data_IF_713101838910
#
_entry.id   IF_713101838910
#
_cell.length_a   1.000
_cell.length_b   1.000
_cell.length_c   1.000
_cell.angle_alpha   90.00
_cell.angle_beta   90.00
_cell.angle_gamma   90.00
#
_symmetry.space_group_name_H-M   'P 1'
#
loop_
_entity.id
_entity.type
_entity.pdbx_description
1 polymer ?
#
# COMPACT_ATOMS: atom_id res chain seq x y z
N UNK A 1 -10.28 0.19 22.14
CA UNK A 1 -11.31 0.38 21.46
C UNK A 1 -12.34 2.39 22.28
N UNK A 2 -12.54 1.81 23.47
CA UNK A 2 -13.26 2.67 24.19
C UNK A 2 -12.95 3.90 25.11
N UNK A 3 -11.14 3.71 24.86
CA UNK A 3 -10.79 5.14 24.45
C UNK A 3 -11.04 5.74 23.49
N UNK A 4 -10.93 5.30 22.54
CA UNK A 4 -11.03 6.03 20.86
C UNK A 4 -12.04 6.56 20.63
N UNK A 5 -13.34 5.51 21.32
CA UNK A 5 -14.13 6.45 21.43
C UNK A 5 -14.84 7.65 22.67
N UNK A 6 -14.08 7.63 24.09
CA UNK A 6 -14.27 8.24 24.66
C UNK A 6 -13.33 9.82 24.48
N UNK A 7 -12.33 9.75 23.30
CA UNK A 7 -11.88 10.76 22.73
C UNK A 7 -12.48 11.70 21.59
N UNK A 8 -13.07 10.80 21.01
CA UNK A 8 -14.43 11.77 19.98
C UNK A 8 -15.37 11.96 21.17
N UNK A 9 -16.11 11.49 21.82
CA UNK A 9 -16.90 12.29 22.34
C UNK A 9 -16.23 13.50 23.43
N UNK A 10 -15.15 13.33 23.94
CA UNK A 10 -14.64 14.79 24.23
C UNK A 10 -13.91 15.79 23.57
N UNK A 11 -13.95 15.13 22.02
CA UNK A 11 -13.63 16.44 21.11
C UNK A 11 -14.80 17.05 20.70
N UNK A 12 -16.28 16.31 20.46
CA UNK A 12 -17.22 16.87 20.63
C UNK A 12 -17.66 17.97 21.17
N UNK A 13 -17.69 17.20 22.38
CA UNK A 13 -18.30 18.30 23.81
C UNK A 13 -17.21 18.90 24.47
N UNK A 14 -16.12 19.23 23.43
CA UNK A 14 -14.80 19.94 24.36
C UNK A 14 -14.79 19.96 25.70
N UNK A 15 -14.63 18.77 26.63
CA UNK A 15 -14.45 17.88 27.85
C UNK A 15 -13.42 17.12 28.40
N UNK A 16 -12.66 17.00 29.06
CA UNK A 16 -11.73 15.81 29.35
C UNK A 16 -12.46 14.81 29.16
N UNK A 17 -11.41 13.70 28.58
CA UNK A 17 -11.85 11.98 28.53
C UNK A 17 -12.50 11.35 29.46
N UNK A 18 -11.88 11.56 30.86
CA UNK A 18 -12.18 11.23 32.07
C UNK A 18 -13.87 11.87 32.53
N UNK A 19 -14.22 12.83 32.01
CA UNK A 19 -15.48 13.40 32.47
C UNK A 19 -16.27 13.02 31.37
N UNK A 20 -16.43 12.23 30.00
CA UNK A 20 -17.13 11.52 28.85
C UNK A 20 -18.29 11.10 29.73
N UNK A 21 -19.37 10.96 29.39
CA UNK A 21 -20.55 10.47 29.85
C UNK A 21 -20.96 9.85 28.39
N UNK A 22 -20.93 8.33 28.17
CA UNK A 22 -21.67 7.92 27.01
C UNK A 22 -22.83 7.66 26.93
N UNK A 23 -23.87 8.39 26.05
CA UNK A 23 -25.49 8.93 25.94
C UNK A 23 -25.63 7.08 25.34
N UNK A 24 -25.41 7.42 24.18
CA UNK A 24 -25.88 6.61 23.04
C UNK A 24 -25.49 5.09 22.85
N UNK A 25 -23.82 5.08 23.45
CA UNK A 25 -23.14 3.78 23.24
C UNK A 25 -22.46 3.17 24.34
N UNK A 26 -23.11 3.94 25.46
CA UNK A 26 -23.34 3.44 27.17
C UNK A 26 -24.16 1.97 27.20
N UNK A 27 -25.26 2.21 26.30
CA UNK A 27 -26.15 0.81 26.27
C UNK A 27 -25.13 -0.44 26.41
N UNK A 28 -25.95 -1.43 27.04
CA UNK A 28 -25.44 -2.63 27.64
C UNK A 28 -25.09 -3.51 26.00
N UNK A 29 -25.98 -3.45 25.09
CA UNK A 29 -25.52 -4.34 23.84
C UNK A 29 -24.57 -3.37 23.10
N UNK A 30 -24.67 -2.21 22.86
CA UNK A 30 -22.81 -1.51 22.57
C UNK A 30 -21.85 -2.18 22.98
N UNK A 31 -21.75 -2.10 24.55
CA UNK A 31 -20.81 -2.46 25.31
C UNK A 31 -20.50 -3.73 24.92
N UNK A 32 -21.32 -4.80 24.80
CA UNK A 32 -21.39 -6.17 24.34
C UNK A 32 -20.76 -6.11 23.26
N UNK A 33 -21.27 -5.25 22.12
CA UNK A 33 -20.75 -5.14 20.89
C UNK A 33 -18.96 -5.38 20.62
N UNK A 34 -19.13 -3.91 21.31
CA UNK A 34 -17.67 -3.81 21.17
C UNK A 34 -16.53 -5.14 21.90
N UNK A 35 -16.77 -5.19 23.01
CA UNK A 35 -16.26 -5.98 23.46
C UNK A 35 -16.27 -8.11 22.84
N UNK A 36 -16.58 -7.80 22.28
CA UNK A 36 -16.60 -9.44 21.53
C UNK A 36 -15.86 -8.59 19.86
N UNK A 37 -16.34 -7.85 19.61
CA UNK A 37 -15.63 -7.61 18.43
C UNK A 37 -13.94 -7.14 18.51
N UNK A 38 -13.61 -7.00 19.45
CA UNK A 38 -12.21 -6.21 19.89
C UNK A 38 -11.50 -7.93 20.82
N UNK A 39 -12.23 -8.41 20.83
CA UNK A 39 -12.05 -9.86 21.35
C UNK A 39 -11.75 -10.71 20.48
N UNK A 40 -12.51 -10.61 19.30
CA UNK A 40 -12.59 -11.43 17.97
C UNK A 40 -11.36 -10.63 16.99
N UNK A 41 -11.27 -9.36 16.91
CA UNK A 41 -9.98 -8.77 15.95
C UNK A 41 -8.66 -9.52 16.78
N UNK A 42 -8.30 -9.26 18.10
CA UNK A 42 -7.28 -9.63 19.13
C UNK A 42 -7.39 -11.07 18.64
N UNK A 43 -8.34 -12.13 18.45
CA UNK A 43 -7.92 -13.59 18.71
C UNK A 43 -7.26 -13.85 17.15
N UNK A 44 -7.93 -13.20 16.22
CA UNK A 44 -7.64 -13.39 14.84
C UNK A 44 -5.95 -12.91 14.97
N UNK A 45 -5.70 -11.64 14.82
CA UNK A 45 -4.30 -10.59 14.78
C UNK A 45 -3.29 -11.93 15.49
N UNK A 46 -3.61 -12.16 16.92
CA UNK A 46 -2.67 -13.74 17.40
C UNK A 46 -2.65 -14.95 17.00
N UNK A 47 -3.52 -14.94 16.11
CA UNK A 47 -3.57 -16.56 15.35
C UNK A 47 -2.90 -16.26 14.15
N UNK A 48 -3.32 -15.33 13.17
CA UNK A 48 -2.85 -14.69 12.08
C UNK A 48 -2.43 -13.92 11.83
N UNK A 49 -1.16 -13.79 11.09
CA UNK A 49 -0.68 -12.60 10.31
C UNK A 49 -2.10 -11.87 9.63
N UNK A 50 -2.73 -11.36 10.28
CA UNK A 50 -3.81 -10.30 9.25
C UNK A 50 -3.57 -9.22 8.63
N UNK A 51 -4.14 -8.89 7.88
CA UNK A 51 -4.35 -7.81 7.03
C UNK A 51 -5.79 -7.27 6.91
N UNK A 52 -6.13 -6.30 7.32
CA UNK A 52 -7.91 -6.12 6.77
C UNK A 52 -7.60 -5.38 5.76
N UNK A 53 -8.87 -5.08 5.19
CA UNK A 53 -9.63 -4.29 3.96
C UNK A 53 -11.07 -4.12 3.74
N UNK A 54 -11.51 -3.02 3.71
CA UNK A 54 -12.86 -2.86 3.61
C UNK A 54 -13.08 -2.48 1.71
N UNK A 55 -14.42 -2.37 1.70
CA UNK A 55 -14.76 -1.57 0.43
C UNK A 55 -15.12 -0.04 0.89
N UNK A 56 -15.56 0.51 -0.26
CA UNK A 56 -15.61 2.01 0.23
C UNK A 56 -16.79 1.90 1.49
N UNK A 57 -16.69 2.75 2.62
CA UNK A 57 -17.49 3.23 3.40
C UNK A 57 -18.61 3.95 3.15
N UNK A 58 -19.80 2.89 2.90
CA UNK A 58 -21.35 3.70 2.49
C UNK A 58 -21.77 4.48 4.06
N UNK A 59 -21.57 6.01 4.45
CA UNK A 59 -22.27 7.09 4.94
C UNK A 59 -23.43 7.21 5.29
N UNK A 60 -24.13 6.86 4.35
CA UNK A 60 -25.62 7.13 4.17
C UNK A 60 -25.95 8.76 4.63
N UNK A 61 -27.55 9.48 4.57
CA UNK A 61 -27.70 10.48 4.51
C UNK A 61 -29.02 10.94 5.37
N UNK A 62 -29.21 12.17 5.60
CA UNK A 62 -30.38 12.38 5.82
C UNK A 62 -29.93 13.16 7.76
N UNK A 63 -30.89 12.65 8.49
CA UNK A 63 -31.12 12.65 9.63
C UNK A 63 -31.62 11.65 11.51
N UNK A 64 -31.23 11.67 12.42
CA UNK A 64 -31.67 11.02 13.39
C UNK A 64 -32.03 11.66 14.47
N UNK A 65 -32.97 10.91 15.24
CA UNK A 65 -33.19 11.49 16.59
C UNK A 65 -31.82 10.69 17.74
N UNK A 66 -31.04 11.58 18.26
CA UNK A 66 -30.45 10.98 19.27
C UNK A 66 -31.20 11.82 20.44
N UNK A 67 -29.82 11.50 21.83
CA UNK A 67 -29.93 11.94 22.67
C UNK A 67 -29.70 14.03 22.92
N UNK A 68 -29.03 14.10 22.12
CA UNK A 68 -28.96 15.49 21.89
C UNK A 68 -29.79 15.95 20.69
N UNK A 69 -30.79 15.62 20.24
CA UNK A 69 -31.89 15.89 19.41
C UNK A 69 -32.13 15.32 18.47
N UNK A 70 -32.40 16.19 17.01
CA UNK A 70 -32.44 16.15 15.69
C UNK A 70 -30.72 16.35 15.25
N UNK A 71 -29.80 15.16 14.90
CA UNK A 71 -28.64 15.36 14.42
C UNK A 71 -28.38 14.93 12.71
N UNK A 72 -27.76 15.41 11.85
CA UNK A 72 -27.24 15.46 10.61
C UNK A 72 -26.66 13.88 10.67
N UNK A 73 -26.95 13.11 9.11
CA UNK A 73 -26.24 11.79 9.15
C UNK A 73 -24.66 12.19 8.36
N UNK A 74 -23.46 11.50 8.67
CA UNK A 74 -23.02 10.76 9.69
C UNK A 74 -23.37 11.48 11.10
N UNK A 75 -23.57 10.96 12.23
CA UNK A 75 -23.20 11.56 13.50
C UNK A 75 -21.60 11.91 13.43
N UNK A 76 -21.35 13.34 14.52
CA UNK A 76 -20.38 13.62 14.72
C UNK A 76 -19.10 12.34 15.14
N UNK A 77 -19.83 11.73 16.00
CA UNK A 77 -18.49 10.87 16.65
C UNK A 77 -18.27 9.69 15.87
N UNK A 78 -19.06 9.37 14.84
CA UNK A 78 -18.92 8.78 13.46
C UNK A 78 -17.86 9.47 12.64
N UNK A 79 -17.90 10.97 12.15
CA UNK A 79 -17.29 11.07 11.08
C UNK A 79 -15.58 11.38 12.47
N UNK A 80 -15.74 11.78 12.78
CA UNK A 80 -14.28 11.63 13.74
C UNK A 80 -13.71 10.14 13.27
N UNK A 81 -14.46 9.16 13.72
CA UNK A 81 -14.23 8.46 13.87
C UNK A 81 -13.67 7.52 12.64
N UNK A 82 -14.67 7.93 11.75
CA UNK A 82 -14.06 7.33 10.02
C UNK A 82 -12.95 8.28 9.48
N UNK A 83 -12.38 9.29 10.23
CA UNK A 83 -11.08 10.01 9.68
C UNK A 83 -10.09 8.90 8.80
N UNK A 84 -9.50 9.59 7.68
CA UNK A 84 -9.03 9.05 7.03
C UNK A 84 -9.12 7.79 6.59
N UNK A 85 -10.05 7.36 6.52
CA UNK A 85 -11.11 6.08 5.75
C UNK A 85 -11.66 6.17 4.51
N UNK A 86 -11.50 5.80 3.60
CA UNK A 86 -12.46 5.79 2.26
C UNK A 86 -13.99 5.82 2.48
N UNK A 87 -14.90 6.97 1.89
CA UNK A 87 -16.25 6.73 2.35
C UNK A 87 -17.16 6.92 1.28
N UNK A 88 -18.17 6.78 0.89
CA UNK A 88 -18.96 7.06 -0.18
C UNK A 88 -20.78 7.52 0.26
N UNK A 89 -21.16 8.20 -0.16
CA UNK A 89 -22.84 8.61 -0.68
C UNK A 89 -23.42 7.46 -1.24
N UNK A 90 -24.07 6.20 -0.83
CA UNK A 90 -24.65 5.27 -1.95
C UNK A 90 -25.75 5.78 -2.32
N UNK A 91 -26.50 6.65 -2.01
CA UNK A 91 -28.28 7.11 -1.76
C UNK A 91 -28.59 6.61 -1.29
N UNK A 92 -28.06 6.24 -0.10
CA UNK A 92 -29.59 5.23 0.59
C UNK A 92 -29.94 6.10 1.90
N UNK A 93 -31.12 6.76 2.38
CA UNK A 93 -31.32 7.25 3.25
C UNK A 93 -31.30 6.78 4.73
N UNK A 94 -30.79 7.16 5.96
CA UNK A 94 -30.48 7.12 7.33
C UNK A 94 -28.94 6.36 7.29
N UNK A 95 -29.00 6.49 8.46
CA UNK A 95 -27.56 6.08 9.03
C UNK A 95 -27.01 4.37 8.72
N UNK A 96 -25.68 4.62 7.79
CA UNK A 96 -25.43 3.45 7.46
C UNK A 96 -24.25 2.68 7.93
N UNK A 97 -23.64 4.04 9.20
CA UNK A 97 -22.42 3.54 9.71
C UNK A 97 -22.55 3.57 10.71
N UNK A 98 -23.02 3.22 11.99
CA UNK A 98 -23.18 3.44 13.40
C UNK A 98 -21.88 3.99 14.07
N UNK A 99 -21.99 4.76 15.16
CA UNK A 99 -20.48 4.86 16.26
C UNK A 99 -19.97 3.79 16.33
N UNK A 100 -20.43 2.87 16.76
CA UNK A 100 -20.17 1.20 17.31
C UNK A 100 -19.63 0.27 15.65
N UNK A 101 -19.65 1.26 14.96
CA UNK A 101 -19.15 0.05 13.28
C UNK A 101 -18.04 1.30 13.37
N UNK A 102 -18.05 2.50 13.47
CA UNK A 102 -17.11 3.38 12.78
C UNK A 102 -16.06 3.30 14.05
N UNK A 103 -16.48 3.06 15.23
CA UNK A 103 -15.18 2.36 16.26
C UNK A 103 -15.01 0.91 16.02
N UNK A 104 -15.31 0.28 15.50
CA UNK A 104 -14.82 -0.80 14.85
C UNK A 104 -13.54 -0.93 13.50
N UNK A 105 -14.18 -0.14 12.61
CA UNK A 105 -13.46 0.46 11.66
C UNK A 105 -12.15 0.88 12.29
N UNK A 106 -11.96 2.21 13.05
CA UNK A 106 -10.82 2.80 13.00
C UNK A 106 -9.83 1.88 13.84
N UNK A 107 -10.44 1.08 14.50
CA UNK A 107 -9.43 -0.07 15.46
C UNK A 107 -8.68 -0.87 14.26
N UNK A 108 -9.54 -1.60 13.71
CA UNK A 108 -8.68 -2.53 12.56
C UNK A 108 -8.23 -1.76 11.45
N UNK A 109 -8.71 -0.02 11.21
CA UNK A 109 -7.91 0.50 10.78
C UNK A 109 -7.15 -0.20 9.13
N UNK A 110 -8.79 -0.57 7.95
CA UNK A 110 -8.80 -1.70 6.96
C UNK A 110 -7.76 -0.57 5.38
N UNK A 111 -7.38 -1.48 4.70
CA UNK A 111 -6.65 -0.84 3.45
C UNK A 111 -8.02 -0.50 2.84
N UNK A 112 -8.50 0.31 1.81
CA UNK A 112 -9.30 0.76 0.96
C UNK A 112 -9.68 -0.39 -0.36
N UNK A 113 -8.45 -1.40 -0.54
CA UNK A 113 -8.26 -2.33 -1.85
C UNK A 113 -8.13 -3.99 -0.97
N UNK A 114 -8.90 -4.51 -1.05
CA UNK A 114 -7.86 -5.97 -1.46
C UNK A 114 -6.59 -6.10 -1.81
N UNK A 115 -5.52 -5.57 -1.18
CA UNK A 115 -4.13 -6.01 -1.77
C UNK A 115 -3.46 -7.20 -1.06
N UNK A 116 -3.25 -7.78 -1.68
CA UNK A 116 -2.11 -9.04 -1.37
C UNK A 116 -0.76 -8.01 -1.36
N UNK A 117 -0.06 -7.96 -0.06
CA UNK A 117 0.95 -6.90 -0.16
C UNK A 117 2.04 -7.63 -1.21
N UNK A 118 2.14 -8.67 -2.15
CA UNK A 118 2.49 -9.27 -2.99
C UNK A 118 1.96 -9.45 -4.94
N UNK A 119 0.67 -8.96 -4.83
CA UNK A 119 -0.08 -9.54 -6.13
C UNK A 119 -0.12 -10.92 -6.04
N UNK A 120 -0.44 -11.93 -4.74
CA UNK A 120 -0.52 -13.14 -4.37
C UNK A 120 -1.86 -13.47 -4.90
N UNK A 121 -2.69 -14.57 -5.32
CA UNK A 121 -3.55 -15.17 -5.35
C UNK A 121 -4.17 -15.63 -4.42
N UNK A 122 -5.25 -14.55 -3.59
CA UNK A 122 -5.89 -15.07 -3.00
C UNK A 122 -7.58 -15.76 -3.25
N UNK A 123 -7.57 -16.82 -2.56
CA UNK A 123 -8.55 -17.98 -2.23
C UNK A 123 -9.44 -17.58 -0.99
N UNK A 124 -10.66 -17.13 -1.16
CA UNK A 124 -11.46 -17.08 -0.26
C UNK A 124 -11.70 -18.78 0.53
N UNK A 125 -11.20 -18.59 1.99
CA UNK A 125 -11.41 -19.63 2.64
C UNK A 125 -12.82 -19.89 3.83
N UNK A 126 -12.87 -18.59 4.14
CA UNK A 126 -14.57 -18.31 4.84
C UNK A 126 -15.23 -17.06 4.80
N UNK A 127 -16.46 -17.53 4.80
CA UNK A 127 -17.53 -16.27 5.00
C UNK A 127 -18.14 -15.88 5.99
N UNK A 128 -18.76 -14.51 6.62
CA UNK A 128 -19.68 -14.75 7.55
C UNK A 128 -20.18 -13.15 7.16
N UNK A 129 -21.49 -13.57 7.84
CA UNK A 129 -22.52 -12.86 7.36
C UNK A 129 -23.57 -12.00 8.20
N UNK A 130 -23.52 -11.12 8.67
CA UNK A 130 -24.43 -10.16 9.92
C UNK A 130 -25.41 -9.49 9.33
N UNK A 131 -26.66 -9.89 9.28
CA UNK A 131 -27.94 -9.31 8.98
C UNK A 131 -28.29 -8.25 10.46
N UNK A 132 -28.76 -6.78 9.27
CA UNK A 132 -28.96 -5.66 10.32
C UNK A 132 -30.47 -6.03 9.95
N UNK A 133 -31.27 -5.21 11.00
CA UNK A 133 -33.01 -5.17 11.48
C UNK A 133 -33.30 -4.45 10.70
N UNK A 134 -32.74 -2.69 9.87
CA UNK A 134 -33.11 -1.90 9.18
C UNK A 134 -33.58 -2.40 7.89
N UNK A 135 -34.76 -2.28 7.21
CA UNK A 135 -35.09 -2.60 5.93
C UNK A 135 -34.92 -1.56 4.73
N UNK A 136 -33.72 -1.84 4.17
CA UNK A 136 -32.90 -0.97 3.30
C UNK A 136 -34.04 -0.87 1.80
N UNK A 137 -34.77 -1.60 1.78
CA UNK A 137 -35.46 -1.46 0.50
C UNK A 137 -34.89 -2.00 -1.36
N UNK A 138 -33.95 -1.48 -1.09
CA UNK A 138 -32.68 -1.61 -2.67
C UNK A 138 -31.84 -2.57 -2.12
N UNK A 139 -31.32 -2.63 -1.29
CA UNK A 139 -30.01 -3.83 -0.75
C UNK A 139 -30.51 -4.38 0.54
N UNK A 140 -29.95 -5.77 0.60
CA UNK A 140 -30.13 -6.15 1.70
C UNK A 140 -28.87 -5.53 3.14
N UNK A 141 -29.41 -5.16 3.62
CA UNK A 141 -28.77 -4.81 5.13
C UNK A 141 -27.70 -5.56 5.72
N UNK A 142 -26.96 -6.05 5.12
CA UNK A 142 -25.75 -7.32 5.39
C UNK A 142 -24.27 -6.30 5.92
N UNK A 143 -23.74 -7.31 6.89
CA UNK A 143 -22.18 -7.37 6.40
C UNK A 143 -21.23 -8.30 6.43
N UNK A 144 -21.21 -8.50 5.10
CA UNK A 144 -20.31 -9.20 4.90
C UNK A 144 -18.69 -9.38 5.23
N UNK A 145 -18.06 -10.40 5.94
CA UNK A 145 -16.73 -10.51 6.36
C UNK A 145 -16.04 -11.54 5.46
N UNK A 146 -15.19 -11.74 4.69
CA UNK A 146 -14.47 -12.31 3.70
C UNK A 146 -13.24 -13.13 4.57
N UNK A 147 -12.76 -14.32 4.67
CA UNK A 147 -11.37 -14.62 5.05
C UNK A 147 -10.32 -15.03 3.48
N UNK A 148 -9.76 -14.48 3.51
CA UNK A 148 -8.98 -14.90 2.58
C UNK A 148 -7.85 -15.64 2.77
N UNK A 149 -7.31 -16.46 2.00
CA UNK A 149 -5.71 -17.65 2.54
C UNK A 149 -4.79 -16.86 1.05
N UNK A 150 -3.58 -16.17 1.35
CA UNK A 150 -2.67 -16.30 0.28
C UNK A 150 -2.41 -17.27 -0.32
N UNK A 151 -2.14 -17.89 -1.39
CA UNK A 151 -1.59 -18.70 -1.99
C UNK A 151 -0.16 -18.24 -1.91
N UNK A 152 0.65 -18.73 -1.37
CA UNK A 152 2.06 -18.97 -1.17
C UNK A 152 2.72 -20.01 -2.33
N UNK A 153 2.33 -19.05 -3.41
CA UNK A 153 3.94 -19.66 -4.45
C UNK A 153 4.68 -18.71 -4.26
N UNK A 154 5.30 -18.89 -3.17
CA UNK A 154 6.93 -18.69 -3.23
C UNK A 154 7.60 -19.62 -3.86
N UNK A 155 8.62 -18.75 -5.00
CA UNK A 155 9.98 -19.33 -4.99
C UNK A 155 10.62 -19.27 -4.30
N UNK A 156 11.08 -20.56 -3.83
CA UNK A 156 12.06 -20.75 -2.73
C UNK A 156 13.26 -19.39 -2.78
N UNK A 157 13.59 -19.02 -1.51
CA UNK A 157 14.96 -17.56 -1.51
C UNK A 157 14.41 -16.60 -2.41
N UNK A 158 13.57 -16.59 -2.58
CA UNK A 158 12.69 -15.13 -3.05
C UNK A 158 11.85 -14.07 -2.57
N UNK A 159 12.16 -12.82 -2.81
CA UNK A 159 11.25 -11.82 -2.29
C UNK A 159 10.41 -11.71 -3.37
N UNK A 160 9.34 -11.22 -3.15
CA UNK A 160 8.15 -10.74 -4.32
C UNK A 160 8.12 -9.36 -3.69
N UNK A 161 8.05 -8.28 -4.60
CA UNK A 161 7.83 -6.58 -4.40
C UNK A 161 7.00 -6.17 -5.38
N UNK A 162 6.80 -5.54 -5.17
CA UNK A 162 5.37 -4.50 -6.24
C UNK A 162 6.35 -3.16 -6.52
N UNK A 163 6.50 -2.71 -7.82
CA UNK A 163 7.25 -2.00 -7.87
C UNK A 163 6.52 -1.18 -9.25
N UNK A 164 6.74 0.20 -9.42
CA UNK A 164 6.07 1.17 -10.19
C UNK A 164 7.19 1.33 -11.41
N UNK A 165 6.60 0.90 -12.93
CA UNK A 165 7.50 1.14 -14.03
C UNK A 165 7.09 2.14 -15.21
N UNK A 166 7.48 3.29 -14.93
CA UNK A 166 7.09 4.54 -15.30
C UNK A 166 8.09 4.09 -17.14
N UNK A 167 7.04 4.43 -18.18
CA UNK A 167 7.71 3.98 -19.32
C UNK A 167 7.25 5.57 -20.19
N UNK A 168 8.35 5.94 -21.10
CA UNK A 168 7.66 7.68 -21.91
C UNK A 168 8.86 7.61 -23.04
N UNK A 169 8.84 8.07 -23.68
CA UNK A 169 9.56 8.22 -25.13
C UNK A 169 10.23 9.96 -25.79
N UNK A 170 10.85 9.92 -26.25
CA UNK A 170 11.40 11.34 -26.55
C UNK A 170 12.14 10.91 -27.48
N UNK A 171 11.64 12.35 -28.28
CA UNK A 171 12.12 12.03 -30.20
C UNK A 171 12.72 13.34 -30.26
N UNK A 172 12.83 14.31 -29.59
CA UNK A 172 12.84 15.13 -29.60
C UNK A 172 14.21 16.66 -28.90
N UNK A 173 14.52 15.32 -28.28
CA UNK A 173 16.17 15.99 -27.44
C UNK A 173 17.32 15.63 -28.30
N UNK A 174 18.46 16.37 -27.89
CA UNK A 174 19.80 15.71 -27.99
C UNK A 174 19.93 14.79 -26.96
N UNK A 175 20.96 13.70 -26.96
CA UNK A 175 21.06 12.45 -26.34
C UNK A 175 22.20 13.29 -25.51
N UNK A 176 22.83 14.09 -25.47
CA UNK A 176 23.59 15.04 -24.70
C UNK A 176 22.42 15.50 -23.27
N UNK A 177 21.75 16.05 -23.86
CA UNK A 177 20.42 17.08 -22.77
C UNK A 177 19.70 15.91 -21.87
N UNK A 178 19.24 14.81 -22.75
CA UNK A 178 18.87 13.52 -22.22
C UNK A 178 19.58 12.72 -21.39
N UNK A 179 21.18 12.68 -21.53
CA UNK A 179 21.88 12.01 -21.02
C UNK A 179 21.83 12.18 -19.45
N UNK A 180 21.67 14.07 -19.49
CA UNK A 180 21.72 14.94 -18.04
C UNK A 180 20.61 14.63 -17.68
N UNK A 181 19.47 14.74 -18.02
CA UNK A 181 18.50 14.39 -17.76
C UNK A 181 17.70 13.47 -16.96
N UNK A 182 17.95 12.01 -17.03
CA UNK A 182 18.15 10.83 -16.91
C UNK A 182 19.08 10.63 -15.77
N UNK A 183 20.03 11.11 -15.37
CA UNK A 183 21.13 10.92 -14.15
C UNK A 183 20.51 12.06 -13.27
N UNK A 184 19.65 13.09 -13.85
CA UNK A 184 18.98 13.90 -12.62
C UNK A 184 17.85 12.73 -12.17
N UNK A 185 17.36 12.07 -13.40
CA UNK A 185 16.08 11.31 -12.83
C UNK A 185 15.90 9.83 -11.75
N UNK A 186 18.03 9.64 -12.10
CA UNK A 186 18.20 8.14 -11.79
C UNK A 186 18.52 8.40 -9.88
N UNK A 187 19.15 10.05 -9.96
CA UNK A 187 19.58 10.26 -8.47
C UNK A 187 18.53 10.71 -7.76
N UNK A 188 16.84 10.78 -8.32
CA UNK A 188 15.71 10.87 -7.57
C UNK A 188 15.21 9.77 -6.50
N UNK A 189 14.88 10.30 -4.94
CA UNK A 189 14.54 9.17 -4.28
C UNK A 189 13.86 7.85 -4.99
N UNK A 190 13.65 6.99 -4.55
CA UNK A 190 12.74 5.73 -4.71
C UNK A 190 12.90 5.08 -5.93
N UNK A 191 14.11 6.14 -7.06
CA UNK A 191 14.38 4.94 -8.16
C UNK A 191 15.24 4.39 -8.31
N UNK A 192 15.20 3.10 -8.72
CA UNK A 192 15.91 1.63 -8.29
C UNK A 192 16.89 1.40 -9.78
N UNK A 193 16.40 1.92 -10.84
CA UNK A 193 16.58 1.77 -12.21
C UNK A 193 16.40 2.55 -13.27
N UNK A 194 17.19 2.90 -14.58
CA UNK A 194 16.49 3.66 -15.24
C UNK A 194 17.45 3.17 -16.53
N UNK A 195 16.53 2.68 -17.71
CA UNK A 195 17.04 2.35 -18.63
C UNK A 195 16.17 2.72 -20.08
N UNK A 196 17.53 3.09 -21.07
CA UNK A 196 17.22 3.83 -22.09
C UNK A 196 17.48 2.53 -23.19
N UNK A 197 16.02 2.95 -24.26
CA UNK A 197 16.18 2.10 -25.71
C UNK A 197 16.13 2.75 -26.85
N UNK A 198 16.87 2.23 -27.89
CA UNK A 198 16.72 3.68 -29.01
C UNK A 198 15.95 2.80 -29.67
N UNK A 199 15.19 3.29 -30.13
CA UNK A 199 14.37 2.76 -31.54
C UNK A 199 13.75 3.83 -32.55
N UNK A 200 13.18 3.42 -33.61
CA UNK A 200 12.63 4.25 -34.71
C UNK A 200 11.15 3.74 -34.37
N UNK A 201 10.47 5.31 -33.83
CA UNK A 201 9.54 5.81 -33.91
C UNK A 201 8.45 6.10 -35.30
N UNK A 202 7.11 7.12 -34.55
CA UNK A 202 6.54 7.80 -36.32
C UNK A 202 7.37 8.51 -36.67
N UNK A 203 6.96 8.27 -38.33
CA UNK A 203 7.44 8.90 -38.99
C UNK A 203 9.13 9.15 -39.12
N UNK A 204 9.37 7.70 -39.04
CA UNK A 204 10.70 7.15 -38.94
C UNK A 204 11.75 8.22 -38.09
N UNK A 205 11.79 8.75 -37.00
CA UNK A 205 12.38 9.02 -36.38
C UNK A 205 13.07 8.66 -35.28
N UNK A 206 14.59 8.16 -34.83
CA UNK A 206 14.92 7.98 -34.08
C UNK A 206 14.47 8.53 -32.63
N UNK A 207 14.23 7.36 -32.07
CA UNK A 207 13.35 7.76 -30.75
C UNK A 207 13.86 6.76 -29.51
N UNK A 208 13.67 7.43 -28.49
CA UNK A 208 14.12 6.92 -27.50
C UNK A 208 13.36 6.43 -26.52
N UNK A 209 12.91 5.18 -25.85
CA UNK A 209 12.45 4.68 -24.92
C UNK A 209 13.02 4.78 -23.55
N UNK A 210 12.10 5.30 -22.49
CA UNK A 210 12.95 5.48 -21.56
C UNK A 210 11.98 4.23 -20.20
N UNK A 211 12.76 3.60 -19.52
CA UNK A 211 11.74 2.95 -18.40
C UNK A 211 12.82 3.36 -17.17
N UNK A 212 11.50 4.13 -16.38
CA UNK A 212 12.05 4.02 -14.66
C UNK A 212 11.69 3.68 -13.85
N UNK A 213 12.24 2.65 -13.37
CA UNK A 213 11.44 1.36 -12.03
C UNK A 213 11.29 2.35 -11.08
N UNK A 214 10.40 1.80 -10.09
CA UNK A 214 10.78 2.90 -8.69
C UNK A 214 10.09 2.04 -8.05
N UNK A 215 9.78 2.48 -6.89
CA UNK A 215 8.88 2.55 -5.42
C UNK A 215 7.39 2.95 -5.81
N UNK A 216 6.40 2.36 -5.45
CA UNK A 216 4.70 3.04 -5.83
C UNK A 216 4.42 3.92 -5.36
N UNK A 217 5.08 4.22 -4.23
CA UNK A 217 4.74 5.42 -3.02
C UNK A 217 5.57 6.57 -3.89
N UNK A 218 6.84 6.62 -4.11
CA UNK A 218 7.22 7.94 -5.10
C UNK A 218 6.89 8.01 -6.50
N UNK A 219 5.72 7.30 -6.79
CA UNK A 219 5.73 6.78 -8.48
C UNK A 219 5.28 8.62 -8.99
N UNK A 220 4.38 9.16 -8.25
CA UNK A 220 3.81 10.63 -8.73
C UNK A 220 4.90 11.49 -8.57
N UNK A 221 5.94 11.72 -7.36
CA UNK A 221 6.83 12.38 -7.17
C UNK A 221 7.89 12.66 -8.67
N UNK A 222 8.29 11.52 -9.31
CA UNK A 222 9.04 10.68 -10.23
C UNK A 222 8.73 11.22 -11.69
N UNK A 223 7.11 11.08 -11.47
CA UNK A 223 6.31 11.76 -12.59
C UNK A 223 6.75 13.25 -12.90
N UNK A 224 6.75 13.78 -11.88
CA UNK A 224 7.01 15.23 -12.07
C UNK A 224 7.79 15.52 -12.35
N UNK A 225 9.03 14.99 -12.02
CA UNK A 225 10.43 15.18 -12.01
C UNK A 225 10.69 14.86 -13.71
N UNK A 226 10.21 13.81 -14.20
CA UNK A 226 9.95 13.32 -15.41
C UNK A 226 9.71 14.10 -16.82
N UNK A 227 8.24 15.07 -16.08
CA UNK A 227 7.75 16.18 -16.99
C UNK A 227 8.96 17.54 -17.20
N UNK A 228 9.27 17.75 -16.01
CA UNK A 228 10.35 19.16 -15.60
C UNK A 228 11.55 18.50 -16.23
N UNK A 229 12.02 17.19 -16.79
CA UNK A 229 13.74 17.89 -16.73
C UNK A 229 13.56 16.90 -18.44
N UNK A 230 12.47 16.66 -19.09
CA UNK A 230 12.22 15.56 -20.56
C UNK A 230 10.86 16.49 -20.95
N UNK A 231 11.07 16.56 -22.65
CA UNK A 231 10.34 17.23 -23.40
C UNK A 231 8.90 16.19 -23.80
N UNK A 232 9.22 15.08 -22.82
CA UNK A 232 7.87 14.08 -23.04
C UNK A 232 6.43 14.83 -22.29
N UNK A 233 5.54 14.40 -23.12
CA UNK A 233 3.83 15.03 -22.97
C UNK A 233 3.17 14.20 -22.30
N UNK A 234 3.86 12.70 -21.87
CA UNK A 234 3.21 11.78 -21.98
C UNK A 234 3.90 10.29 -21.08
N UNK A 235 3.31 9.57 -19.30
CA UNK A 235 4.07 9.05 -18.84
C UNK A 235 3.11 7.73 -18.53
N UNK A 236 3.20 6.49 -19.01
CA UNK A 236 2.86 5.50 -18.78
C UNK A 236 3.43 5.13 -17.90
N UNK A 237 2.47 4.48 -16.80
CA UNK A 237 2.49 4.42 -15.10
C UNK A 237 2.28 2.76 -15.13
N UNK A 238 3.02 1.49 -14.90
CA UNK A 238 2.22 0.35 -14.68
C UNK A 238 2.56 -0.14 -13.52
N UNK A 239 2.01 -1.29 -12.37
CA UNK A 239 2.48 -1.50 -11.52
C UNK A 239 2.74 -2.80 -11.96
N UNK A 240 3.71 -3.79 -11.46
CA UNK A 240 4.51 -4.45 -11.75
C UNK A 240 5.32 -5.46 -10.63
N UNK A 241 5.02 -6.66 -11.14
CA UNK A 241 5.89 -8.28 -9.79
C UNK A 241 7.45 -8.02 -9.88
N UNK A 242 8.26 -7.66 -9.11
CA UNK A 242 9.43 -7.92 -9.22
C UNK A 242 10.28 -9.53 -8.09
N UNK A 243 10.59 -10.54 -8.92
CA UNK A 243 11.07 -11.81 -7.84
C UNK A 243 12.79 -11.09 -7.46
N UNK A 244 12.97 -11.35 -6.33
CA UNK A 244 14.53 -10.60 -6.43
C UNK A 244 14.97 -12.14 -5.20
N UNK A 245 16.11 -12.24 -5.46
CA UNK A 245 17.10 -13.21 -4.55
C UNK A 245 17.40 -12.56 -2.73
N UNK A 246 17.19 -12.94 -1.47
CA UNK A 246 17.72 -12.38 -1.09
C UNK A 246 19.49 -12.81 -0.97
N UNK A 247 20.19 -11.00 -1.12
CA UNK A 247 21.10 -10.64 -0.73
C UNK A 247 21.37 -10.44 0.28
N UNK A 248 22.71 -11.15 0.84
CA UNK A 248 23.62 -10.76 2.10
C UNK A 248 24.93 -10.37 1.62
N UNK A 249 25.25 -8.62 2.08
CA UNK A 249 26.62 -8.19 1.82
C UNK A 249 27.09 -8.62 2.53
N UNK A 250 28.64 -9.21 2.61
CA UNK A 250 29.99 -9.95 3.19
C UNK A 250 30.93 -8.83 3.03
N UNK A 251 31.78 -8.13 3.51
CA UNK A 251 33.10 -7.78 3.62
C UNK A 251 34.74 -7.92 3.30
N UNK A 252 35.19 -8.76 2.82
CA UNK A 252 36.18 -9.26 2.53
C UNK A 252 37.27 -8.01 1.93
N UNK A 253 38.11 -7.62 3.14
CA UNK A 253 39.08 -6.35 2.72
C UNK A 253 38.03 -5.33 2.79
N UNK A 254 38.53 -4.55 1.75
CA UNK A 254 37.92 -3.12 1.18
C UNK A 254 36.68 -3.96 0.26
N UNK A 255 36.83 -4.95 -0.11
CA UNK A 255 35.75 -5.35 -0.91
C UNK A 255 34.10 -5.39 -0.75
N UNK A 256 32.93 -5.05 -0.82
CA UNK A 256 31.61 -5.84 -0.74
C UNK A 256 31.54 -6.70 -1.49
N UNK A 257 30.66 -7.83 -0.98
CA UNK A 257 30.47 -9.03 -1.82
C UNK A 257 28.88 -9.18 -1.63
N UNK A 258 28.40 -9.31 -2.53
CA UNK A 258 26.88 -10.15 -2.71
C UNK A 258 26.62 -11.16 -2.83
N UNK A 259 26.24 -11.94 -1.83
CA UNK A 259 25.80 -13.33 -1.68
C UNK A 259 24.60 -13.45 -1.64
N UNK A 260 24.13 -14.65 -2.46
CA UNK A 260 22.85 -15.12 -2.55
C UNK A 260 22.63 -16.30 -2.74
N UNK A 261 21.68 -17.19 -2.29
CA UNK A 261 21.24 -18.63 -2.12
C UNK A 261 20.03 -18.46 -3.50
N UNK A 262 20.28 -19.56 -4.92
CA UNK A 262 19.55 -19.58 -5.49
C UNK A 262 18.98 -20.27 -5.24
N UNK A 263 17.45 -21.04 -5.68
CA UNK A 263 16.36 -21.66 -5.63
C UNK A 263 16.52 -22.87 -5.63
N UNK A 264 18.04 -23.48 -6.25
CA UNK A 264 18.69 -24.38 -6.10
C UNK A 264 19.56 -25.14 -4.78
N UNK A 265 19.53 -23.73 -4.18
CA UNK A 265 20.30 -24.38 -2.93
C UNK A 265 22.20 -23.57 -3.10
N UNK A 266 22.38 -23.44 -4.60
CA UNK A 266 23.57 -22.89 -4.56
C UNK A 266 24.05 -21.62 -4.43
N UNK A 267 25.29 -21.15 -3.56
CA UNK A 267 25.50 -20.05 -2.98
C UNK A 267 26.12 -19.53 -4.34
N UNK A 268 25.89 -18.37 -4.39
CA UNK A 268 27.22 -17.50 -5.47
C UNK A 268 27.15 -15.91 -5.17
N UNK A 269 28.18 -16.10 -5.53
CA UNK A 269 29.21 -14.27 -5.02
C UNK A 269 29.19 -13.39 -6.13
N UNK A 270 29.16 -12.07 -6.00
CA UNK A 270 29.76 -11.64 -7.06
C UNK A 270 30.05 -9.76 -5.65
N UNK A 271 31.21 -9.49 -6.50
CA UNK A 271 31.67 -8.29 -6.16
C UNK A 271 31.16 -7.18 -6.68
N UNK A 272 30.94 -6.22 -5.89
CA UNK A 272 30.84 -4.59 -6.69
C UNK A 272 31.53 -4.38 -7.93
N UNK A 273 30.51 -3.46 -8.44
CA UNK A 273 31.34 -3.27 -9.54
C UNK A 273 32.12 -1.90 -8.94
N UNK A 274 31.91 -1.43 -7.62
CA UNK A 274 32.28 0.31 -7.86
C UNK A 274 33.64 -0.13 -6.86
N UNK A 275 33.80 -0.99 -6.28
CA UNK A 275 34.78 -1.60 -5.80
C UNK A 275 36.24 -1.53 -6.58
N UNK A 276 35.36 -2.11 -7.97
CA UNK A 276 36.51 -2.81 -8.64
C UNK A 276 37.01 -1.41 -9.45
N UNK A 277 36.49 -0.04 -9.48
CA UNK A 277 36.61 0.95 -10.67
C UNK A 277 38.08 1.59 -10.92
N UNK A 278 38.77 1.48 -10.21
CA UNK A 278 40.20 2.13 -9.87
C UNK A 278 41.05 1.04 -10.20
N UNK A 279 40.73 -0.42 -10.74
CA UNK A 279 41.56 -1.55 -11.12
C UNK A 279 41.44 -1.45 -13.06
N UNK A 280 42.76 -1.52 -13.33
CA UNK A 280 42.58 -2.15 -14.71
C UNK A 280 41.32 -3.55 -15.09
N UNK A 281 41.16 -3.73 -16.21
CA UNK A 281 40.65 -4.42 -17.04
C UNK A 281 41.26 -6.05 -16.32
N UNK A 282 42.33 -6.21 -16.56
CA UNK A 282 43.18 -7.43 -16.21
C UNK A 282 43.23 -8.18 -15.12
N UNK A 283 43.47 -6.62 -14.05
CA UNK A 283 43.32 -6.81 -12.13
C UNK A 283 41.88 -7.02 -11.76
N UNK A 284 40.63 -6.27 -12.52
CA UNK A 284 39.28 -6.68 -12.55
C UNK A 284 39.21 -8.22 -12.55
N UNK A 285 39.70 -8.78 -13.96
CA UNK A 285 39.01 -9.83 -13.90
C UNK A 285 39.83 -11.08 -12.99
N UNK A 286 41.45 -10.72 -12.82
CA UNK A 286 41.22 -12.00 -11.40
C UNK A 286 41.09 -11.74 -10.29
N UNK A 287 40.62 -10.34 -9.67
CA UNK A 287 39.73 -10.07 -8.63
C UNK A 287 38.44 -10.81 -8.27
N UNK A 288 38.15 -10.45 -9.58
CA UNK A 288 36.43 -11.51 -9.46
C UNK A 288 36.46 -13.23 -9.23
N UNK A 289 37.55 -13.41 -9.81
CA UNK A 289 37.57 -14.86 -9.59
C UNK A 289 37.77 -14.85 -8.55
N UNK A 290 38.86 -14.36 -7.79
CA UNK A 290 39.11 -14.54 -6.53
C UNK A 290 38.27 -14.29 -5.41
N UNK A 291 37.63 -13.77 -5.57
CA UNK A 291 36.38 -13.04 -4.82
C UNK A 291 35.29 -13.42 -4.72
N UNK A 292 34.95 -14.21 -6.30
CA UNK A 292 33.48 -15.06 -6.27
C UNK A 292 33.66 -16.27 -5.89
N UNK A 293 34.74 -17.00 -6.00
CA UNK A 293 34.76 -18.05 -5.88
C UNK A 293 34.70 -18.50 -4.23
#
# INVERSE_FOLDING_TARGET
MFTKLAQAEADIHGTQIEEVKFHEVGAWDSIIDNLISAKFIQYLNEKYETTWSCSEIPIGKGVINSAHGIIPIPAPSTSLLLKGLTVIDDGIPGERVTPTGALILSTINPNSHISSANNNTLKIKKQGIGIGKKDLKLIPNILRILLFEESKTSIKNTKKQVLSELTFNIDDQTPEDLAISLEKIRSTTGVLDVIQNAFIGKKNRATFEIKVLCRPEESNNIIIKIFNETSTLGVRNNIIGRYSLDRNILRKGQFNIKSTTRPSGKKTKKVESDDLKNYSYKKRKILRKKLED
#
